data_IF_120405428307
#
_entry.id   IF_120405428307
#
_cell.length_a   1.000
_cell.length_b   1.000
_cell.length_c   1.000
_cell.angle_alpha   90.00
_cell.angle_beta   90.00
_cell.angle_gamma   90.00
#
_symmetry.space_group_name_H-M   'P 1'
#
loop_
_entity.id
_entity.type
_entity.pdbx_description
1 polymer ?
#
# COMPACT_ATOMS: atom_id res chain seq x y z
N UNK A 1 -6.27 -30.34 51.63
CA UNK A 1 -5.91 -29.40 52.77
C UNK A 1 -4.99 -28.30 52.32
N UNK A 2 -5.63 -27.21 52.81
CA UNK A 2 -4.44 -25.60 53.07
C UNK A 2 -4.66 -25.15 51.42
N UNK A 3 -5.41 -24.18 51.27
CA UNK A 3 -5.25 -22.61 51.86
C UNK A 3 -4.82 -21.79 50.67
N UNK A 4 -5.30 -20.86 49.94
CA UNK A 4 -5.51 -19.68 49.80
C UNK A 4 -4.05 -18.36 50.65
N UNK A 5 -3.72 -17.67 49.21
CA UNK A 5 -3.32 -16.34 49.80
C UNK A 5 -3.58 -15.46 48.74
N UNK A 6 -4.72 -14.58 48.91
CA UNK A 6 -4.74 -13.28 47.92
C UNK A 6 -3.67 -12.56 48.85
N UNK A 7 -3.02 -11.28 47.53
CA UNK A 7 -3.32 -10.26 48.49
C UNK A 7 -3.14 -9.22 47.32
N UNK A 8 -4.70 -8.24 46.92
CA UNK A 8 -4.78 -7.19 46.46
C UNK A 8 -3.46 -5.97 46.74
N UNK A 9 -3.19 -5.68 45.83
CA UNK A 9 -3.00 -3.90 45.82
C UNK A 9 -3.94 -2.75 45.30
N UNK A 10 -4.47 -2.22 45.95
CA UNK A 10 -5.56 -1.52 45.23
C UNK A 10 -4.95 0.45 45.47
N UNK A 11 -5.10 0.69 44.51
CA UNK A 11 -5.50 2.40 44.40
C UNK A 11 -4.39 3.30 45.63
N UNK A 12 -3.93 4.08 44.34
CA UNK A 12 -3.93 5.52 45.06
C UNK A 12 -4.11 6.53 43.70
N UNK A 13 -5.15 6.73 43.74
CA UNK A 13 -5.44 8.26 43.07
C UNK A 13 -5.19 9.38 44.06
N UNK A 14 -4.62 10.28 43.75
CA UNK A 14 -4.31 11.70 44.16
C UNK A 14 -4.94 12.62 43.37
N UNK A 15 -5.88 13.30 43.52
CA UNK A 15 -6.56 14.47 43.41
C UNK A 15 -5.85 15.74 43.62
N UNK A 16 -5.35 16.43 42.51
CA UNK A 16 -5.27 18.21 43.21
C UNK A 16 -5.52 19.15 41.91
N UNK A 17 -6.75 19.19 42.06
CA UNK A 17 -7.23 20.52 41.97
C UNK A 17 -6.54 21.79 42.67
N UNK A 18 -6.15 22.84 42.54
CA UNK A 18 -6.49 24.31 43.05
C UNK A 18 -6.05 24.99 41.25
N UNK A 19 -7.12 25.72 41.46
CA UNK A 19 -7.45 27.27 40.81
C UNK A 19 -6.24 28.50 41.58
N UNK A 20 -6.08 29.36 40.35
CA UNK A 20 -5.71 30.39 40.10
C UNK A 20 -6.21 31.59 39.56
N UNK A 21 -6.76 32.10 39.53
CA UNK A 21 -7.54 33.41 38.96
C UNK A 21 -6.58 34.64 39.15
N UNK A 22 -6.81 35.40 37.94
CA UNK A 22 -6.84 36.98 38.21
C UNK A 22 -5.24 37.20 37.18
N UNK A 23 -5.40 38.32 35.88
CA UNK A 23 -6.61 39.21 36.00
C UNK A 23 -6.02 40.03 34.58
N UNK A 24 -6.88 40.91 33.38
CA UNK A 24 -6.31 41.42 32.83
C UNK A 24 -6.18 43.30 33.24
N UNK A 25 -5.14 43.58 33.02
CA UNK A 25 -6.15 44.91 32.31
C UNK A 25 -5.93 45.64 30.84
N UNK A 26 -7.13 45.62 30.47
CA UNK A 26 -7.39 46.92 28.98
C UNK A 26 -6.36 47.65 29.04
N UNK A 27 -5.65 48.23 28.19
CA UNK A 27 -5.21 49.29 27.70
C UNK A 27 -5.18 49.95 25.96
N UNK A 28 -6.07 50.74 25.71
CA UNK A 28 -6.97 51.34 24.48
C UNK A 28 -6.21 52.21 23.71
N UNK A 29 -6.62 52.56 22.39
CA UNK A 29 -5.70 52.86 21.25
C UNK A 29 -5.77 54.20 20.83
N UNK A 30 -5.46 54.54 20.04
CA UNK A 30 -4.71 54.85 19.04
C UNK A 30 -5.00 56.57 18.89
N UNK A 31 -4.12 57.63 18.07
CA UNK A 31 -5.25 58.35 17.21
C UNK A 31 -4.61 58.36 15.45
N UNK A 32 -5.71 58.12 14.85
CA UNK A 32 -5.24 58.52 13.28
C UNK A 32 -5.00 59.75 13.06
N UNK A 33 -4.32 59.50 11.69
CA UNK A 33 -4.21 61.04 10.63
C UNK A 33 -3.88 60.44 9.41
N UNK A 34 -5.17 60.72 8.84
CA UNK A 34 -4.95 60.97 7.36
C UNK A 34 -5.03 62.41 7.31
N UNK A 35 -4.95 63.13 5.98
CA UNK A 35 -5.28 62.48 4.59
C UNK A 35 -4.04 63.40 4.08
N UNK A 36 -3.96 62.59 2.33
CA UNK A 36 -3.78 62.16 1.24
C UNK A 36 -3.14 64.17 0.57
N UNK A 37 -2.93 64.48 -0.67
CA UNK A 37 -3.39 63.59 -2.27
C UNK A 37 -2.29 63.71 -2.91
N UNK A 38 -2.76 63.66 -4.15
CA UNK A 38 -2.46 62.63 -5.48
C UNK A 38 -0.80 63.22 -6.39
N UNK A 39 -0.05 62.12 -7.01
CA UNK A 39 0.52 62.77 -7.61
C UNK A 39 0.42 61.12 -9.22
N UNK A 40 -0.40 62.07 -10.25
CA UNK A 40 -0.27 61.33 -11.29
C UNK A 40 0.77 61.02 -11.60
N UNK A 41 1.17 59.93 -12.15
CA UNK A 41 1.82 59.62 -13.34
C UNK A 41 1.54 58.53 -14.03
N UNK A 42 1.93 58.73 -15.60
CA UNK A 42 1.49 58.17 -16.60
C UNK A 42 1.14 56.48 -16.64
N UNK A 43 0.27 55.93 -17.28
CA UNK A 43 0.60 54.42 -17.64
C UNK A 43 1.74 53.66 -18.73
N UNK A 44 2.70 53.21 -18.59
CA UNK A 44 4.14 52.56 -18.89
C UNK A 44 2.74 51.28 -19.73
N UNK A 45 2.49 51.29 -21.11
CA UNK A 45 1.99 50.39 -21.34
C UNK A 45 3.10 49.40 -22.23
N UNK A 46 3.62 48.85 -21.54
CA UNK A 46 4.88 47.74 -21.96
C UNK A 46 3.94 46.78 -22.51
N UNK A 47 4.00 45.60 -23.42
CA UNK A 47 3.19 44.16 -23.79
C UNK A 47 4.19 43.39 -22.71
N UNK A 48 3.30 42.72 -22.15
CA UNK A 48 4.03 41.42 -21.23
C UNK A 48 4.59 40.41 -22.62
N UNK A 49 6.13 40.56 -22.32
CA UNK A 49 6.82 39.24 -22.99
C UNK A 49 6.35 37.97 -22.59
N UNK A 50 5.86 37.16 -23.70
CA UNK A 50 5.16 35.43 -22.73
C UNK A 50 7.00 35.33 -22.23
N UNK A 51 6.58 34.65 -20.70
CA UNK A 51 7.53 34.28 -20.61
C UNK A 51 8.85 33.36 -21.34
N UNK A 52 9.54 33.13 -21.57
CA UNK A 52 10.31 32.04 -21.83
C UNK A 52 10.48 31.11 -21.16
N UNK A 53 9.74 29.89 -21.17
CA UNK A 53 10.23 28.81 -20.35
C UNK A 53 11.18 28.02 -20.64
N UNK A 54 12.21 28.53 -21.19
CA UNK A 54 13.66 27.80 -22.11
C UNK A 54 13.86 27.42 -20.44
N UNK A 55 14.07 25.71 -20.45
CA UNK A 55 14.54 25.23 -19.75
C UNK A 55 16.20 25.19 -20.53
N UNK A 56 16.96 25.72 -19.07
CA UNK A 56 18.41 25.80 -19.81
C UNK A 56 18.91 24.52 -19.54
N UNK A 57 19.86 23.97 -20.59
CA UNK A 57 20.41 22.92 -20.64
C UNK A 57 21.47 22.54 -19.98
N UNK A 58 22.09 23.13 -19.32
CA UNK A 58 23.24 23.15 -18.27
C UNK A 58 22.76 22.97 -16.79
N UNK A 59 21.77 23.40 -16.73
CA UNK A 59 21.11 22.80 -15.23
C UNK A 59 22.01 21.68 -14.98
N UNK A 60 22.33 21.35 -14.07
CA UNK A 60 22.42 19.91 -12.90
C UNK A 60 21.02 19.84 -13.52
N UNK A 61 20.60 18.26 -13.44
CA UNK A 61 19.60 17.36 -13.28
C UNK A 61 19.60 17.52 -11.51
N UNK A 62 18.65 17.60 -10.90
CA UNK A 62 18.40 18.27 -9.76
C UNK A 62 18.37 16.10 -8.86
N UNK A 63 19.15 16.22 -7.80
CA UNK A 63 19.02 14.62 -7.91
C UNK A 63 19.33 14.00 -6.43
N UNK A 64 18.97 13.44 -5.81
CA UNK A 64 18.98 12.77 -4.28
C UNK A 64 18.24 11.68 -3.92
N UNK A 65 17.85 11.50 -2.63
CA UNK A 65 16.78 10.26 -2.24
C UNK A 65 16.06 10.53 -2.47
N UNK A 66 14.71 9.54 -2.52
CA UNK A 66 13.21 9.63 -2.65
C UNK A 66 12.91 8.76 -1.90
N UNK A 67 11.89 8.69 -0.65
CA UNK A 67 11.20 7.42 0.28
C UNK A 67 10.40 6.86 -0.53
N UNK A 68 10.60 5.45 -0.96
CA UNK A 68 9.51 5.03 -1.12
C UNK A 68 9.03 4.00 -0.33
N UNK A 69 7.56 4.33 0.29
CA UNK A 69 6.79 3.37 0.99
C UNK A 69 6.05 2.36 0.14
N UNK A 70 5.80 1.10 0.65
CA UNK A 70 5.43 -0.13 0.15
C UNK A 70 4.92 -1.03 0.43
N UNK A 71 4.51 -1.98 0.24
CA UNK A 71 3.93 -3.57 1.08
C UNK A 71 5.29 -4.36 1.24
N UNK A 72 4.89 -5.06 2.40
CA UNK A 72 5.71 -6.22 2.62
C UNK A 72 5.92 -7.40 1.33
N UNK A 73 4.80 -7.32 0.61
CA UNK A 73 4.54 -8.58 -0.04
C UNK A 73 4.74 -8.22 -2.02
N UNK A 74 5.20 -6.67 -1.92
CA UNK A 74 5.93 -6.00 -2.97
C UNK A 74 7.35 -6.39 -2.84
N UNK A 75 8.05 -6.07 -1.48
CA UNK A 75 9.36 -6.54 -1.19
C UNK A 75 9.91 -7.83 -1.42
N UNK A 76 9.29 -8.76 -0.68
CA UNK A 76 9.57 -10.01 -0.89
C UNK A 76 9.00 -10.97 -2.03
N UNK A 77 8.34 -10.10 -3.09
CA UNK A 77 8.62 -10.65 -4.44
C UNK A 77 9.94 -10.21 -5.06
N UNK A 78 10.55 -9.53 -4.62
CA UNK A 78 12.26 -9.25 -5.37
C UNK A 78 11.88 -8.27 -6.49
N UNK A 79 10.75 -7.85 -6.95
CA UNK A 79 10.59 -7.05 -8.02
C UNK A 79 11.41 -5.75 -7.95
N UNK A 80 11.30 -5.17 -6.55
CA UNK A 80 12.41 -3.72 -6.37
C UNK A 80 13.75 -3.83 -6.49
N UNK A 81 14.14 -5.16 -6.10
CA UNK A 81 15.50 -5.40 -6.12
C UNK A 81 16.08 -5.41 -7.91
N UNK A 82 14.80 -6.16 -8.60
CA UNK A 82 15.12 -6.31 -10.24
C UNK A 82 14.82 -4.73 -10.69
N UNK A 83 14.05 -4.18 -10.54
CA UNK A 83 13.88 -2.28 -11.46
C UNK A 83 14.53 -1.78 -10.51
N UNK A 84 14.51 -1.46 -9.38
CA UNK A 84 15.22 0.30 -8.78
C UNK A 84 16.73 0.15 -9.07
N UNK A 85 17.62 -0.77 -9.68
CA UNK A 85 19.09 -0.12 -9.41
C UNK A 85 18.62 0.19 -11.18
N UNK A 86 17.52 0.01 -12.33
CA UNK A 86 17.52 0.50 -13.21
C UNK A 86 17.38 2.14 -13.51
N UNK A 87 16.10 1.80 -12.54
CA UNK A 87 15.77 4.06 -11.85
C UNK A 87 16.82 4.59 -11.42
N UNK A 88 17.47 4.01 -10.93
CA UNK A 88 18.76 4.84 -10.60
C UNK A 88 19.91 5.24 -11.35
N UNK A 89 20.22 4.61 -12.33
CA UNK A 89 21.31 4.57 -13.30
C UNK A 89 20.64 5.51 -14.61
N UNK A 90 19.18 5.46 -14.37
CA UNK A 90 18.84 6.17 -16.06
C UNK A 90 18.45 7.88 -15.21
N UNK A 91 18.33 8.16 -13.95
CA UNK A 91 17.28 8.83 -13.55
C UNK A 91 18.52 10.17 -12.31
N UNK A 92 19.60 9.58 -11.99
CA UNK A 92 20.27 9.27 -10.65
C UNK A 92 19.91 9.62 -9.37
N UNK A 93 18.92 9.62 -9.62
CA UNK A 93 17.35 9.39 -8.01
C UNK A 93 17.92 8.27 -7.48
N UNK A 94 18.41 8.21 -6.55
CA UNK A 94 18.17 6.87 -5.37
C UNK A 94 17.24 6.65 -4.48
N UNK A 95 16.81 5.38 -4.22
CA UNK A 95 15.49 4.87 -3.61
C UNK A 95 15.56 4.77 -2.14
N UNK A 96 15.41 5.34 -1.58
CA UNK A 96 14.71 4.09 0.01
C UNK A 96 13.65 3.49 0.15
N UNK A 97 13.41 2.17 0.07
CA UNK A 97 12.32 1.42 0.42
C UNK A 97 12.18 1.31 1.98
N UNK A 98 10.79 1.48 2.30
CA UNK A 98 10.28 1.06 3.66
C UNK A 98 8.77 0.14 3.62
N UNK A 99 9.46 -1.11 3.41
CA UNK A 99 8.17 -2.12 3.35
C UNK A 99 6.87 -2.52 4.53
N UNK A 100 6.11 -2.25 4.79
CA UNK A 100 4.88 -2.58 5.68
C UNK A 100 3.44 -2.63 5.22
N UNK A 101 2.72 -2.90 6.36
CA UNK A 101 1.62 -3.09 5.94
C UNK A 101 0.77 -2.28 4.79
N UNK A 102 -0.24 -2.27 3.27
CA UNK A 102 -0.89 -1.46 2.96
C UNK A 102 -1.41 -0.16 3.94
N UNK A 103 -2.17 -0.14 5.16
CA UNK A 103 -2.55 1.00 6.02
C UNK A 103 -1.17 1.70 6.73
N UNK A 104 -0.33 1.20 7.16
CA UNK A 104 1.03 2.13 7.47
C UNK A 104 1.71 2.56 5.88
N UNK A 105 1.75 2.17 5.12
CA UNK A 105 2.26 2.81 3.98
C UNK A 105 1.47 3.89 3.54
N UNK A 106 0.10 3.73 3.67
CA UNK A 106 -0.32 4.81 3.88
C UNK A 106 -0.08 5.81 4.33
N UNK A 107 -0.55 5.65 5.91
CA UNK A 107 0.22 6.08 6.81
C UNK A 107 1.10 7.10 6.24
N UNK A 108 2.41 6.51 6.74
CA UNK A 108 3.86 6.83 6.03
C UNK A 108 3.43 8.15 4.80
N UNK A 109 3.02 7.86 4.20
CA UNK A 109 2.47 9.12 3.05
C UNK A 109 1.55 10.37 3.92
N UNK A 110 0.63 9.76 5.02
CA UNK A 110 -0.16 11.02 5.18
C UNK A 110 0.53 11.92 6.50
N UNK A 111 1.60 11.17 7.00
CA UNK A 111 2.34 11.82 7.90
C UNK A 111 3.79 12.53 7.16
N UNK A 112 3.53 12.50 5.83
CA UNK A 112 4.93 13.25 4.81
C UNK A 112 6.45 12.22 5.23
N UNK A 113 6.30 10.98 5.98
CA UNK A 113 7.59 10.27 5.39
C UNK A 113 7.75 9.48 4.48
N UNK A 114 6.66 9.46 3.33
CA UNK A 114 7.42 9.42 1.86
C UNK A 114 7.00 9.86 1.25
N UNK A 115 7.64 9.77 0.43
CA UNK A 115 7.66 10.87 -1.10
C UNK A 115 6.83 9.70 -2.12
N UNK A 116 6.81 8.81 -2.56
CA UNK A 116 5.52 8.25 -2.96
C UNK A 116 5.48 6.57 -2.54
N UNK A 117 4.23 6.49 -3.29
CA UNK A 117 3.59 4.85 -2.58
C UNK A 117 3.61 4.16 -4.03
N UNK A 118 3.85 2.98 -3.83
CA UNK A 118 3.63 1.87 -4.53
C UNK A 118 2.86 0.74 -3.93
N UNK A 119 1.91 0.58 -4.00
CA UNK A 119 0.67 -0.20 -3.16
C UNK A 119 -0.63 -1.11 -3.88
N UNK A 120 -1.19 -1.41 -3.67
CA UNK A 120 -2.33 -2.31 -4.65
C UNK A 120 -3.43 -2.58 -3.58
N UNK A 121 -3.92 -1.85 -2.83
CA UNK A 121 -5.31 -1.33 -2.50
C UNK A 121 -6.36 -0.19 -2.75
N UNK A 122 -6.54 -0.91 -4.07
CA UNK A 122 -7.11 0.35 -5.20
C UNK A 122 -8.15 1.43 -4.12
N UNK A 123 -9.60 1.03 -3.64
CA UNK A 123 -10.55 1.58 -2.42
C UNK A 123 -9.23 2.73 -1.28
N UNK A 124 -8.22 2.34 -0.81
CA UNK A 124 -7.65 3.40 0.07
C UNK A 124 -6.20 4.11 -0.60
N UNK A 125 -6.61 3.48 -1.98
CA UNK A 125 -5.57 4.52 -2.32
C UNK A 125 -6.41 5.75 -3.22
N UNK A 126 -7.48 5.56 -3.74
CA UNK A 126 -8.60 6.43 -4.43
C UNK A 126 -9.13 7.35 -3.25
N UNK A 127 -9.02 6.93 -1.87
CA UNK A 127 -9.67 7.20 -1.17
C UNK A 127 -8.22 8.02 -0.24
N UNK A 128 -6.69 7.74 -0.50
CA UNK A 128 -5.92 8.71 -0.38
C UNK A 128 -6.03 10.25 -1.01
N UNK A 129 -6.22 9.95 -2.58
CA UNK A 129 -6.40 10.86 -3.40
C UNK A 129 -7.61 12.10 -3.03
N UNK A 130 -8.70 11.50 -2.61
CA UNK A 130 -9.90 11.98 -2.09
C UNK A 130 -9.41 12.97 -0.76
N UNK A 131 -8.79 12.52 0.05
CA UNK A 131 -8.35 13.12 0.84
C UNK A 131 -7.21 14.61 0.80
N UNK A 132 -6.99 14.05 -0.57
CA UNK A 132 -6.39 15.40 -1.01
C UNK A 132 -4.44 14.98 -0.76
N UNK A 133 -4.25 13.65 -0.22
CA UNK A 133 -2.58 13.51 0.41
C UNK A 133 -2.06 12.89 -1.23
N UNK A 134 -2.35 12.91 -2.17
CA UNK A 134 -2.05 12.61 -3.61
C UNK A 134 -2.77 13.42 -4.48
N UNK A 135 -2.48 14.17 -5.78
CA UNK A 135 -2.98 14.97 -6.90
C UNK A 135 -3.65 13.47 -7.73
N UNK A 136 -2.65 11.96 -7.92
CA UNK A 136 -3.09 11.23 -8.98
C UNK A 136 -2.51 10.07 -8.32
N UNK A 137 -3.37 9.01 -8.66
CA UNK A 137 -3.04 7.73 -8.64
C UNK A 137 -2.56 7.26 -10.10
N UNK A 138 -1.87 6.56 -9.94
CA UNK A 138 -1.41 5.74 -11.85
C UNK A 138 -1.75 4.48 -11.55
N UNK A 139 -2.31 3.88 -12.60
CA UNK A 139 -1.94 2.38 -12.78
C UNK A 139 -0.19 1.97 -12.96
N UNK A 140 0.22 0.73 -12.79
CA UNK A 140 1.53 0.58 -12.99
C UNK A 140 1.73 -0.63 -13.23
N UNK A 141 1.03 -2.09 -13.08
CA UNK A 141 0.96 -3.50 -12.99
C UNK A 141 -0.17 -3.87 -12.06
N UNK A 142 -0.13 -5.25 -12.66
CA UNK A 142 -0.95 -6.34 -11.93
C UNK A 142 -0.45 -7.53 -11.74
N UNK A 143 -0.51 -8.09 -10.33
CA UNK A 143 -0.39 -9.34 -10.38
C UNK A 143 -1.76 -10.27 -10.25
N UNK A 144 -1.77 -11.89 -9.64
CA UNK A 144 -3.08 -12.32 -9.16
C UNK A 144 -2.73 -12.92 -7.96
N UNK A 145 -4.23 -13.09 -7.62
CA UNK A 145 -4.33 -14.42 -6.23
C UNK A 145 -4.56 -15.56 -7.10
N UNK A 146 -4.25 -16.20 -6.17
CA UNK A 146 -5.16 -17.71 -6.32
C UNK A 146 -5.41 -18.38 -5.25
N UNK A 147 -6.15 -19.54 -5.53
CA UNK A 147 -6.66 -20.59 -4.09
C UNK A 147 -6.02 -21.42 -4.14
N UNK A 148 -5.28 -22.30 -4.13
CA UNK A 148 -4.41 -23.11 -3.30
C UNK A 148 -4.88 -24.02 -2.25
N UNK A 149 -4.74 -25.65 -2.47
CA UNK A 149 -5.84 -26.39 -1.69
C UNK A 149 -5.16 -27.67 -1.90
N UNK A 150 -5.56 -28.89 -1.41
CA UNK A 150 -4.91 -30.24 -1.70
C UNK A 150 -5.43 -30.46 -3.08
N UNK A 151 -4.25 -31.57 -3.79
CA UNK A 151 -4.01 -31.92 -5.24
C UNK A 151 -5.37 -32.98 -4.86
N UNK A 152 -6.09 -33.12 -6.37
CA UNK A 152 -7.47 -34.34 -6.16
C UNK A 152 -8.14 -33.91 -5.01
N UNK A 153 -8.29 -32.84 -4.09
CA UNK A 153 -8.98 -32.59 -2.71
C UNK A 153 -10.39 -32.68 -3.44
N UNK A 154 -11.59 -32.10 -2.45
CA UNK A 154 -12.65 -31.89 -2.77
C UNK A 154 -13.34 -30.57 -3.94
N UNK A 155 -12.44 -29.43 -4.15
CA UNK A 155 -12.40 -28.23 -4.87
C UNK A 155 -11.64 -28.78 -6.13
N UNK A 156 -12.13 -29.47 -7.30
CA UNK A 156 -11.50 -29.10 -8.67
C UNK A 156 -10.76 -28.34 -9.21
N UNK A 157 -10.10 -27.84 -10.03
CA UNK A 157 -9.24 -27.02 -10.54
C UNK A 157 -10.50 -25.91 -11.33
N UNK A 158 -10.67 -25.03 -10.84
CA UNK A 158 -11.57 -24.07 -11.90
C UNK A 158 -11.26 -22.50 -12.01
N UNK A 159 -12.01 -21.62 -12.40
CA UNK A 159 -11.86 -19.99 -12.50
C UNK A 159 -13.17 -19.19 -11.76
N UNK A 160 -14.07 -19.91 -11.10
CA UNK A 160 -15.05 -19.48 -10.26
C UNK A 160 -14.64 -19.53 -8.72
N UNK A 161 -14.10 -18.47 -8.47
CA UNK A 161 -13.75 -17.73 -7.34
C UNK A 161 -14.83 -17.92 -5.87
N UNK A 162 -16.30 -17.04 -6.94
CA UNK A 162 -17.15 -16.82 -5.55
C UNK A 162 -17.97 -18.78 -4.97
N UNK A 163 -18.28 -19.69 -6.12
CA UNK A 163 -18.37 -21.05 -6.08
C UNK A 163 -17.23 -21.92 -4.96
N UNK A 164 -16.02 -21.09 -5.16
CA UNK A 164 -14.71 -21.86 -4.88
C UNK A 164 -14.95 -21.94 -3.27
N UNK A 165 -15.42 -20.66 -3.16
CA UNK A 165 -14.94 -19.99 -1.41
C UNK A 165 -16.84 -20.62 -0.63
N UNK A 166 -17.67 -20.44 -1.30
CA UNK A 166 -19.08 -21.39 -0.87
C UNK A 166 -18.75 -22.78 -0.51
N UNK A 167 -17.70 -23.86 -1.58
CA UNK A 167 -17.66 -25.17 -1.44
C UNK A 167 -16.96 -24.98 -0.31
N UNK A 168 -16.36 -24.43 -0.28
CA UNK A 168 -14.86 -24.68 1.03
C UNK A 168 -16.00 -24.31 2.36
N UNK A 169 -16.95 -23.57 2.60
CA UNK A 169 -17.53 -23.47 3.53
C UNK A 169 -18.62 -24.50 3.33
N UNK A 170 -19.68 -24.49 2.51
CA UNK A 170 -20.37 -26.02 2.59
C UNK A 170 -20.22 -27.02 2.85
N UNK A 171 -18.62 -27.51 2.59
CA UNK A 171 -18.02 -28.77 3.22
C UNK A 171 -17.64 -28.91 4.25
N UNK A 172 -17.44 -27.50 4.93
CA UNK A 172 -16.70 -27.45 6.05
C UNK A 172 -15.08 -27.72 5.89
N UNK A 173 -14.56 -27.51 4.75
CA UNK A 173 -13.01 -27.70 4.50
C UNK A 173 -12.50 -26.56 5.15
N UNK A 174 -11.07 -27.12 5.59
CA UNK A 174 -10.15 -25.27 6.42
C UNK A 174 -9.60 -24.73 5.44
N UNK A 175 -10.07 -23.53 6.29
CA UNK A 175 -9.07 -22.38 5.17
C UNK A 175 -8.54 -21.80 6.36
N UNK A 176 -7.65 -21.38 5.81
CA UNK A 176 -5.97 -20.64 6.39
C UNK A 176 -6.35 -19.26 5.88
N UNK A 177 -6.53 -18.33 6.75
CA UNK A 177 -6.47 -16.89 6.51
C UNK A 177 -5.14 -16.00 7.16
N UNK A 178 -4.66 -15.62 6.47
CA UNK A 178 -3.32 -14.61 7.05
C UNK A 178 -3.48 -13.30 8.11
N UNK A 179 -4.98 -13.36 8.43
CA UNK A 179 -5.35 -12.37 9.55
C UNK A 179 -4.39 -11.13 10.16
N UNK A 180 -3.56 -10.71 9.08
CA UNK A 180 -2.64 -9.90 9.11
C UNK A 180 -2.78 -8.18 8.93
N UNK A 181 -4.46 -8.16 7.86
CA UNK A 181 -4.15 -6.83 7.57
C UNK A 181 -2.87 -6.55 6.37
N UNK A 182 -2.80 -7.76 5.71
CA UNK A 182 -2.10 -7.22 4.34
C UNK A 182 -3.02 -7.17 2.90
N UNK A 183 -2.49 -6.72 2.03
CA UNK A 183 -3.47 -6.56 1.21
C UNK A 183 -4.12 -8.35 0.62
N UNK A 184 -3.91 -9.59 0.87
CA UNK A 184 -3.65 -10.78 0.56
C UNK A 184 -5.09 -10.98 1.39
N UNK A 185 -5.02 -10.67 2.99
CA UNK A 185 -6.17 -10.69 4.00
C UNK A 185 -7.07 -10.01 3.44
N UNK A 186 -6.69 -8.56 3.10
CA UNK A 186 -8.17 -7.17 2.92
C UNK A 186 -8.62 -7.80 1.45
N UNK A 187 -8.00 -8.72 0.91
CA UNK A 187 -8.74 -9.29 -0.85
C UNK A 187 -9.96 -10.36 -0.65
N UNK A 188 -9.01 -11.38 0.81
CA UNK A 188 -10.12 -12.53 1.10
C UNK A 188 -11.14 -12.20 1.38
N UNK A 189 -11.09 -10.74 2.75
CA UNK A 189 -12.26 -10.58 3.41
C UNK A 189 -13.29 -9.44 2.28
N UNK A 190 -12.45 -8.76 1.62
CA UNK A 190 -14.03 -8.61 0.66
C UNK A 190 -14.55 -9.84 -0.45
N UNK A 191 -13.66 -10.45 -0.81
CA UNK A 191 -14.75 -12.01 -1.82
C UNK A 191 -15.49 -12.53 -0.45
N UNK A 192 -15.14 -12.35 0.57
CA UNK A 192 -15.90 -12.96 1.43
C UNK A 192 -17.14 -12.07 2.29
N UNK A 193 -16.61 -10.80 2.50
CA UNK A 193 -18.36 -9.90 2.10
C UNK A 193 -19.17 -9.63 0.70
N UNK A 194 -18.32 -9.69 -0.33
CA UNK A 194 -19.62 -9.53 -1.77
C UNK A 194 -20.22 -10.87 -1.38
N UNK A 195 -19.71 -12.27 -0.97
CA UNK A 195 -20.65 -13.36 -0.52
C UNK A 195 -21.59 -13.25 0.73
N UNK A 196 -21.50 -12.11 1.34
CA UNK A 196 -22.44 -11.96 2.51
C UNK A 196 -22.22 -13.04 3.78
N UNK A 197 -20.71 -13.63 3.64
CA UNK A 197 -20.33 -14.52 4.29
C UNK A 197 -19.24 -14.08 5.83
N UNK A 198 -19.89 -14.35 7.11
CA UNK A 198 -18.93 -13.82 7.98
C UNK A 198 -17.76 -15.27 8.19
N UNK A 199 -16.71 -15.48 7.73
CA UNK A 199 -16.13 -16.44 7.50
C UNK A 199 -15.71 -17.15 9.06
N UNK A 200 -15.45 -15.90 10.30
CA UNK A 200 -15.23 -16.95 11.25
C UNK A 200 -16.45 -17.13 12.36
N UNK A 201 -17.60 -17.38 11.98
CA UNK A 201 -18.71 -18.08 12.05
C UNK A 201 -18.57 -19.87 11.16
N UNK A 202 -17.21 -20.05 10.84
CA UNK A 202 -16.94 -21.12 10.38
C UNK A 202 -15.79 -21.73 11.10
N UNK A 203 -16.30 -23.12 11.61
CA UNK A 203 -14.97 -23.33 12.72
C UNK A 203 -13.82 -23.83 12.02
N UNK A 204 -13.83 -23.82 10.55
CA UNK A 204 -13.00 -24.84 9.67
C UNK A 204 -12.22 -23.30 8.94
N UNK A 205 -12.49 -22.35 9.65
CA UNK A 205 -12.09 -21.22 9.20
C UNK A 205 -10.62 -20.86 10.22
N UNK A 206 -9.53 -20.63 10.04
CA UNK A 206 -8.33 -20.31 10.98
C UNK A 206 -7.65 -19.07 10.40
N UNK A 207 -7.92 -18.29 11.39
CA UNK A 207 -6.95 -16.62 10.73
C UNK A 207 -5.60 -16.62 12.01
N UNK A 208 -4.88 -16.93 11.13
CA UNK A 208 -3.12 -17.33 11.95
C UNK A 208 -2.30 -16.00 12.20
N UNK A 209 -2.35 -14.82 11.69
CA UNK A 209 -2.11 -13.69 11.98
C UNK A 209 -0.14 -13.66 11.44
N UNK A 210 0.23 -14.34 10.36
CA UNK A 210 1.25 -14.76 9.62
C UNK A 210 1.61 -13.71 8.11
N UNK A 211 2.42 -13.84 7.55
CA UNK A 211 2.80 -13.44 6.77
C UNK A 211 2.85 -14.86 5.47
N UNK A 212 2.90 -14.44 4.11
CA UNK A 212 1.78 -15.58 3.33
C UNK A 212 2.96 -17.04 3.22
N UNK A 213 4.37 -16.89 3.29
CA UNK A 213 5.05 -18.18 3.55
C UNK A 213 4.78 -19.21 4.70
N UNK A 214 4.69 -18.43 6.06
CA UNK A 214 4.23 -18.78 7.30
C UNK A 214 2.51 -19.76 7.28
N UNK A 215 1.92 -18.84 6.58
CA UNK A 215 0.30 -19.04 5.76
C UNK A 215 0.77 -20.56 5.17
N UNK A 216 1.59 -20.37 3.73
CA UNK A 216 1.54 -21.54 3.34
C UNK A 216 2.01 -23.35 3.89
N UNK A 217 2.52 -22.78 4.82
CA UNK A 217 3.29 -23.58 5.57
C UNK A 217 2.36 -24.49 6.43
N UNK A 218 1.51 -23.56 7.28
CA UNK A 218 0.21 -24.18 8.10
C UNK A 218 -0.67 -24.80 6.97
N UNK A 219 -0.97 -24.09 6.00
CA UNK A 219 -1.46 -24.67 4.70
C UNK A 219 -1.27 -26.27 4.38
N UNK A 220 -0.24 -26.12 3.87
CA UNK A 220 0.71 -27.40 3.67
C UNK A 220 0.21 -28.61 4.52
N UNK A 221 0.75 -28.11 6.17
CA UNK A 221 0.81 -29.00 7.36
C UNK A 221 -0.93 -29.82 7.65
N UNK A 222 -2.16 -28.52 7.18
CA UNK A 222 -3.23 -29.04 8.00
C UNK A 222 -4.11 -29.80 6.29
N UNK A 223 -3.46 -29.91 5.40
CA UNK A 223 -3.92 -30.27 3.97
C UNK A 223 -5.69 -29.52 3.76
N UNK A 224 -5.08 -27.90 3.75
CA UNK A 224 -5.77 -26.76 3.83
C UNK A 224 -6.03 -25.84 2.74
N UNK A 225 -7.10 -24.88 2.70
CA UNK A 225 -7.42 -24.01 1.35
C UNK A 225 -6.92 -23.00 1.89
N UNK A 226 -6.16 -21.80 1.07
CA UNK A 226 -5.79 -20.38 1.33
C UNK A 226 -5.89 -19.42 0.46
N UNK A 227 -5.94 -18.34 0.10
CA UNK A 227 -5.59 -17.79 -0.81
C UNK A 227 -4.40 -16.68 -0.24
N UNK A 228 -3.88 -16.81 -1.79
CA UNK A 228 -2.13 -16.54 -1.66
C UNK A 228 -2.30 -15.64 -3.44
N UNK A 229 -0.90 -14.51 -3.12
CA UNK A 229 -0.53 -14.07 -4.39
C UNK A 229 0.66 -15.14 -4.82
N UNK A 230 0.45 -14.96 -6.06
CA UNK A 230 1.02 -16.34 -7.05
C UNK A 230 2.52 -16.26 -7.27
N UNK A 231 3.26 -14.90 -6.92
CA UNK A 231 4.77 -14.73 -6.68
C UNK A 231 4.81 -15.87 -5.20
N UNK A 232 4.52 -15.10 -4.42
CA UNK A 232 5.02 -16.16 -2.97
C UNK A 232 4.87 -17.98 -3.56
N UNK A 233 3.52 -17.79 -3.83
CA UNK A 233 3.19 -19.35 -4.63
C UNK A 233 3.85 -19.73 -4.95
N UNK A 234 4.10 -19.19 -6.02
CA UNK A 234 5.30 -19.94 -7.00
C UNK A 234 7.16 -20.20 -6.61
N UNK A 235 7.43 -18.60 -5.96
CA UNK A 235 8.61 -19.19 -4.68
C UNK A 235 8.59 -19.77 -3.71
N UNK A 236 7.25 -20.72 -3.22
CA UNK A 236 7.23 -21.38 -2.27
C UNK A 236 7.90 -22.79 -2.72
N UNK A 237 9.08 -23.19 -1.97
CA UNK A 237 9.82 -24.15 -2.12
C UNK A 237 8.59 -25.72 -1.96
N UNK A 238 8.16 -25.57 -0.66
CA UNK A 238 7.65 -27.01 -0.04
C UNK A 238 6.47 -26.75 0.14
N UNK A 239 5.40 -26.93 -1.31
CA UNK A 239 4.47 -26.54 -1.36
C UNK A 239 3.44 -27.80 -0.84
N UNK A 240 4.15 -29.23 -0.66
CA UNK A 240 3.76 -30.51 0.13
C UNK A 240 2.41 -31.14 -0.88
N UNK A 241 1.61 -31.24 -1.25
CA UNK A 241 0.29 -31.57 -1.39
C UNK A 241 -0.64 -30.82 -1.87
N UNK A 242 0.04 -29.84 -1.99
CA UNK A 242 -1.29 -28.15 -2.80
C UNK A 242 -0.91 -27.83 -4.21
N UNK A 243 -1.85 -27.76 -4.42
CA UNK A 243 -1.97 -27.12 -6.03
C UNK A 243 -2.73 -26.23 -5.98
N UNK A 244 -3.11 -24.97 -7.40
CA UNK A 244 -3.73 -24.23 -7.80
C UNK A 244 -5.22 -25.05 -8.09
N UNK A 245 -6.58 -24.30 -6.98
CA UNK A 245 -7.17 -24.59 -7.11
C UNK A 245 -8.41 -23.93 -8.41
N UNK A 246 -8.24 -22.57 -7.76
CA UNK A 246 -8.27 -21.83 -8.12
C UNK A 246 -7.99 -20.25 -8.97
N UNK A 247 -7.63 -19.78 -10.11
CA UNK A 247 -7.54 -18.74 -10.85
C UNK A 247 -8.06 -18.53 -12.02
N UNK A 248 -7.61 -17.35 -12.30
CA UNK A 248 -7.69 -16.56 -13.92
C UNK A 248 -9.24 -15.74 -13.68
N UNK A 249 -9.85 -15.20 -12.55
CA UNK A 249 -10.40 -14.78 -12.52
C UNK A 249 -10.61 -13.51 -12.26
N UNK A 250 -11.38 -12.17 -12.30
CA UNK A 250 -11.16 -10.75 -12.07
C UNK A 250 -10.87 -10.84 -10.93
N UNK A 251 -12.18 -11.12 -10.09
CA UNK A 251 -11.77 -10.63 -8.32
C UNK A 251 -10.55 -11.07 -7.65
N UNK A 252 -9.40 -12.07 -8.62
CA UNK A 252 -7.93 -12.22 -8.23
C UNK A 252 -7.13 -11.01 -8.53
N UNK A 253 -7.55 -10.35 -9.47
CA UNK A 253 -6.66 -9.39 -9.92
C UNK A 253 -5.80 -8.62 -8.56
N UNK A 254 -4.80 -7.70 -8.68
CA UNK A 254 -4.43 -7.50 -7.45
C UNK A 254 -3.67 -6.09 -8.50
N UNK A 255 -3.93 -4.98 -8.64
CA UNK A 255 -3.47 -3.74 -9.73
C UNK A 255 -3.11 -3.16 -8.27
N UNK A 256 -1.75 -2.86 -8.92
CA UNK A 256 -0.72 -1.77 -8.65
C UNK A 256 -1.13 -0.49 -8.28
N UNK A 257 -0.98 0.60 -7.54
CA UNK A 257 -1.30 2.01 -8.11
C UNK A 257 0.23 3.15 -7.67
N UNK A 258 0.64 3.74 -8.06
CA UNK A 258 1.91 4.62 -8.02
C UNK A 258 1.38 5.97 -8.03
N UNK A 259 1.92 7.04 -6.68
CA UNK A 259 1.26 7.79 -5.90
C UNK A 259 2.37 8.78 -5.77
N UNK A 260 2.60 10.18 -5.86
CA UNK A 260 3.30 11.18 -5.60
C UNK A 260 2.55 11.35 -4.36
N UNK A 261 3.01 11.62 -3.15
CA UNK A 261 2.22 12.43 -1.78
C UNK A 261 2.47 14.08 -1.91
N UNK A 262 1.65 14.68 -1.78
CA UNK A 262 1.29 15.89 -2.25
C UNK A 262 2.61 16.74 -0.88
N UNK A 263 2.99 16.24 0.45
CA UNK A 263 3.50 16.55 1.14
C UNK A 263 5.01 16.62 1.07
N UNK A 264 5.74 15.75 -0.28
CA UNK A 264 6.96 15.67 -0.42
C UNK A 264 8.14 16.79 0.03
N UNK A 265 9.05 16.83 -0.18
CA UNK A 265 10.03 17.61 0.21
C UNK A 265 10.81 17.50 -1.11
N UNK A 266 11.00 16.52 -2.15
CA UNK A 266 11.03 15.83 -3.63
C UNK A 266 10.49 15.89 -4.44
N UNK A 267 9.78 16.69 -5.18
CA UNK A 267 8.52 16.58 -5.79
C UNK A 267 9.00 16.57 -7.08
N UNK A 268 10.75 16.49 -7.69
CA UNK A 268 10.96 16.59 -8.97
C UNK A 268 11.18 14.62 -8.73
N UNK A 269 11.97 14.19 -7.64
CA UNK A 269 12.25 13.19 -7.63
C UNK A 269 11.19 12.39 -7.69
N UNK A 270 9.88 12.32 -6.34
CA UNK A 270 8.90 11.70 -6.81
C UNK A 270 8.21 11.81 -7.93
N UNK A 271 8.46 12.73 -9.00
CA UNK A 271 7.22 12.50 -10.46
C UNK A 271 8.07 12.09 -10.97
N UNK A 272 9.50 11.60 -11.18
CA UNK A 272 10.76 11.21 -11.96
C UNK A 272 10.61 9.67 -11.58
N UNK A 273 10.22 9.42 -11.14
CA UNK A 273 9.77 7.86 -10.37
C UNK A 273 8.34 7.33 -11.28
N UNK A 274 7.55 8.01 -11.09
CA UNK A 274 5.73 7.77 -11.36
C UNK A 274 6.47 8.16 -12.97
N UNK A 275 6.90 8.98 -13.88
CA UNK A 275 7.02 8.73 -15.35
C UNK A 275 7.99 7.66 -15.83
N UNK A 276 8.96 7.45 -14.76
CA UNK A 276 9.68 6.24 -14.76
C UNK A 276 8.87 5.14 -15.44
N UNK A 277 8.27 4.69 -13.72
CA UNK A 277 7.94 3.57 -13.85
C UNK A 277 6.53 2.76 -14.44
N UNK A 278 5.92 4.12 -14.76
CA UNK A 278 4.56 4.06 -16.09
C UNK A 278 5.37 3.86 -17.44
N UNK A 279 6.40 3.99 -17.77
CA UNK A 279 7.24 4.40 -19.12
C UNK A 279 6.97 3.53 -19.70
N UNK A 280 7.15 2.88 -21.23
CA UNK A 280 7.25 2.06 -21.95
C UNK A 280 8.25 0.97 -22.20
N UNK A 281 9.58 1.49 -21.15
CA UNK A 281 10.71 0.94 -21.34
C UNK A 281 10.61 0.23 -19.71
N UNK A 282 9.65 0.75 -19.01
CA UNK A 282 10.31 0.07 -17.50
C UNK A 282 8.66 -0.67 -17.53
N UNK A 283 7.59 -0.61 -17.98
CA UNK A 283 6.69 -1.83 -18.27
C UNK A 283 7.00 -2.99 -19.49
N UNK A 284 7.72 -2.87 -19.89
CA UNK A 284 8.59 -4.00 -20.64
C UNK A 284 9.65 -4.86 -20.03
N UNK A 285 10.36 -4.19 -18.95
CA UNK A 285 11.11 -4.79 -18.00
C UNK A 285 10.38 -5.45 -16.94
N UNK A 286 9.48 -4.85 -16.22
CA UNK A 286 8.47 -5.09 -15.73
C UNK A 286 7.61 -7.16 -16.07
N UNK A 287 7.45 -6.75 -17.45
CA UNK A 287 6.76 -7.81 -17.78
C UNK A 287 8.18 -8.80 -18.20
N UNK A 288 9.18 -9.34 -17.46
CA UNK A 288 10.32 -9.75 -18.03
C UNK A 288 10.07 -10.45 -16.61
N UNK A 289 10.42 -9.86 -15.63
CA UNK A 289 10.71 -10.52 -13.96
C UNK A 289 9.81 -11.58 -14.22
N UNK A 290 10.75 -12.49 -13.34
CA UNK A 290 10.17 -14.02 -13.27
C UNK A 290 10.34 -15.13 -14.39
N UNK A 291 10.13 -14.53 -15.77
CA UNK A 291 10.36 -15.26 -16.93
C UNK A 291 11.23 -16.42 -17.02
N UNK A 292 12.67 -16.03 -16.03
CA UNK A 292 13.56 -16.93 -16.76
C UNK A 292 13.46 -18.21 -15.56
N UNK A 293 13.05 -17.90 -14.28
CA UNK A 293 12.86 -18.34 -13.21
C UNK A 293 11.74 -19.41 -13.05
N UNK A 294 10.49 -18.92 -13.56
CA UNK A 294 9.20 -19.56 -13.14
C UNK A 294 8.30 -20.29 -14.52
N UNK A 295 9.25 -19.68 -16.12
CA UNK A 295 8.54 -19.59 -17.16
C UNK A 295 7.05 -19.12 -17.67
N UNK A 296 7.22 -17.77 -16.97
CA UNK A 296 5.87 -16.64 -17.01
C UNK A 296 6.21 -15.58 -16.21
N UNK A 297 5.74 -14.28 -16.36
CA UNK A 297 6.52 -12.75 -15.92
C UNK A 297 4.94 -13.38 -14.33
N UNK A 298 5.80 -12.86 -13.48
CA UNK A 298 4.57 -12.80 -12.20
C UNK A 298 4.36 -11.00 -11.79
N UNK A 299 4.62 -10.29 -12.64
CA UNK A 299 3.27 -9.33 -12.73
C UNK A 299 3.48 -8.50 -14.58
N UNK A 300 2.17 -8.14 -14.68
CA UNK A 300 2.30 -7.68 -16.21
C UNK A 300 1.71 -6.24 -15.54
N UNK A 301 2.51 -5.12 -16.67
CA UNK A 301 2.16 -4.49 -16.98
C UNK A 301 0.39 -3.89 -17.11
N UNK A 302 0.32 -2.18 -16.94
CA UNK A 302 -1.14 -1.72 -16.35
C UNK A 302 -0.85 -0.53 -16.47
N UNK A 303 -0.15 0.03 -17.19
CA UNK A 303 0.24 1.69 -17.14
C UNK A 303 0.15 2.32 -18.71
#
# INVERSE_FOLDING_TARGET
MKKRLLSSIAVLIALLLLAACAAQPAGSPPPSSDPSPPADSPADDSPEEPADTSEDPDQPAETGTIMLATTTSTEDSGLLDFILPVFTAETGWEIRVTSVGTGAALQLGRDGEADVLLVHARTEEDRFVEEGYAESRHDVMYNDFVIVGPAGGAIAHNSNVTQTFTDILDQNLPFISRGDNSGTHMRELQIWEDLNIVPEDNRSYLSVGQGMGATLGITVEMDAYTLADRATWLAYADVGNLEIVCEGNELLLNPYGVMAVSTTLHPVGAQAFIDWITSPSTQQLISTFGVAEFGQPLFFPDA
#
